data_IF_228483907686
#
_entry.id   IF_228483907686
#
_cell.length_a   1.000
_cell.length_b   1.000
_cell.length_c   1.000
_cell.angle_alpha   90.00
_cell.angle_beta   90.00
_cell.angle_gamma   90.00
#
_symmetry.space_group_name_H-M   'P 1'
#
loop_
_entity.id
_entity.type
_entity.pdbx_description
1 polymer ?
#
# COMPACT_ATOMS: atom_id res chain seq x y z
N UNK A 1 -10.76 -4.43 -6.39
CA UNK A 1 -11.18 -4.79 -4.56
C UNK A 1 -11.74 -6.06 -4.48
N UNK A 2 -13.52 -6.10 -4.39
CA UNK A 2 -13.66 -7.29 -4.80
C UNK A 2 -13.24 -8.45 -5.38
N UNK A 3 -13.38 -8.10 -6.80
CA UNK A 3 -12.94 -9.15 -8.22
C UNK A 3 -11.58 -9.60 -7.30
N UNK A 4 -10.58 -9.23 -6.81
CA UNK A 4 -9.02 -9.73 -6.26
C UNK A 4 -9.72 -10.61 -5.23
N UNK A 5 -10.46 -10.26 -4.49
CA UNK A 5 -10.57 -11.29 -3.33
C UNK A 5 -10.62 -10.89 -1.83
N UNK A 6 -10.53 -9.83 -2.49
CA UNK A 6 -9.56 -8.69 -1.16
C UNK A 6 -10.91 -8.49 -0.10
N UNK A 7 -10.95 -8.71 1.25
CA UNK A 7 -11.85 -8.59 2.18
C UNK A 7 -11.64 -9.20 3.43
N UNK A 8 -12.38 -9.51 4.53
CA UNK A 8 -11.74 -10.15 6.00
C UNK A 8 -10.87 -10.57 5.49
N UNK A 9 -11.10 -12.14 5.06
CA UNK A 9 -10.33 -13.08 5.03
C UNK A 9 -8.90 -12.89 4.06
N UNK A 10 -8.41 -11.62 3.46
CA UNK A 10 -7.59 -11.72 2.55
C UNK A 10 -7.51 -10.27 2.76
N UNK A 11 -6.78 -9.47 3.84
CA UNK A 11 -6.79 -8.04 4.18
C UNK A 11 -5.53 -7.57 3.45
N UNK A 12 -5.54 -6.33 2.88
CA UNK A 12 -5.08 -4.76 2.39
C UNK A 12 -4.68 -4.07 2.84
N UNK A 13 -3.47 -3.05 2.44
CA UNK A 13 -3.36 -1.68 3.38
C UNK A 13 -3.44 -0.72 2.17
N UNK A 14 -4.19 0.17 2.60
CA UNK A 14 -3.81 1.84 1.77
C UNK A 14 -3.50 2.77 3.06
N UNK A 15 -2.65 3.43 2.44
CA UNK A 15 -2.21 4.71 3.17
C UNK A 15 -2.16 5.99 1.99
N UNK A 16 -1.81 7.45 3.24
CA UNK A 16 -1.84 8.50 2.75
C UNK A 16 -0.49 8.38 2.38
N UNK A 17 0.82 8.30 1.46
CA UNK A 17 2.39 8.49 1.34
C UNK A 17 2.48 9.85 1.10
N UNK A 18 3.24 10.84 2.17
CA UNK A 18 3.93 11.73 2.45
C UNK A 18 5.12 11.79 1.36
N UNK A 19 5.37 12.43 0.07
CA UNK A 19 6.15 12.32 -0.72
C UNK A 19 6.82 13.69 -0.66
N UNK A 20 6.62 14.35 1.01
CA UNK A 20 7.47 15.48 1.06
C UNK A 20 6.77 16.53 0.12
N UNK A 21 7.89 18.61 -0.01
CA UNK A 21 7.22 19.58 -0.37
C UNK A 21 5.41 19.56 -0.12
N UNK A 22 4.60 19.08 0.51
CA UNK A 22 3.22 19.21 0.43
C UNK A 22 2.81 18.39 -0.14
N UNK A 23 3.20 17.42 -0.84
CA UNK A 23 2.73 16.41 -1.93
C UNK A 23 2.23 15.12 -0.88
N UNK A 24 1.12 14.57 -1.44
CA UNK A 24 0.84 13.28 -0.67
C UNK A 24 0.07 12.56 -1.52
N UNK A 25 0.00 11.29 -1.61
CA UNK A 25 -1.03 10.15 -2.34
C UNK A 25 -1.31 9.29 -1.74
N UNK A 26 -2.48 9.09 -1.94
CA UNK A 26 -3.76 7.82 -1.50
C UNK A 26 -3.13 6.54 -2.30
N UNK A 27 -1.91 5.64 -1.89
CA UNK A 27 -1.42 4.85 -2.64
C UNK A 27 -1.97 3.76 -2.07
N UNK A 28 -1.69 2.13 -2.45
CA UNK A 28 -1.56 0.88 -2.19
C UNK A 28 -0.22 0.40 -1.45
N UNK A 29 -0.18 0.47 -0.26
CA UNK A 29 0.66 -0.54 0.36
C UNK A 29 0.77 -2.05 0.80
N UNK A 30 2.11 -2.12 0.31
CA UNK A 30 2.62 -3.38 -0.27
C UNK A 30 3.67 -4.16 0.57
N UNK A 31 4.13 -5.48 0.98
CA UNK A 31 5.08 -5.78 2.12
C UNK A 31 4.96 -5.51 3.48
N UNK A 32 4.04 -4.78 3.95
CA UNK A 32 3.34 -4.69 5.37
C UNK A 32 2.77 -6.13 5.67
N UNK A 33 3.17 -6.69 7.10
CA UNK A 33 1.86 -7.24 7.54
C UNK A 33 0.54 -6.66 7.57
N UNK A 34 -0.46 -6.98 7.13
CA UNK A 34 -1.62 -6.98 7.19
C UNK A 34 -2.68 -7.65 7.88
N UNK A 35 -1.92 -8.49 8.48
CA UNK A 35 -3.30 -9.88 9.55
C UNK A 35 -2.56 -9.32 11.05
N UNK A 36 -1.51 -8.02 10.99
CA UNK A 36 -1.19 -7.33 12.23
C UNK A 36 -1.36 -6.03 12.01
N UNK A 37 -2.34 -5.16 11.49
CA UNK A 37 -2.12 -3.95 11.64
C UNK A 37 -1.74 -3.01 12.88
N UNK A 38 -1.82 -3.69 14.27
CA UNK A 38 -0.74 -2.87 14.80
C UNK A 38 0.63 -2.47 14.55
N UNK A 39 1.17 -3.67 13.92
CA UNK A 39 2.62 -3.76 13.05
C UNK A 39 3.18 -2.28 12.00
N UNK A 40 1.85 -1.87 11.66
CA UNK A 40 1.69 -0.97 10.51
C UNK A 40 1.75 0.40 11.49
N UNK A 41 3.03 1.10 11.70
CA UNK A 41 3.04 2.60 12.59
C UNK A 41 3.09 3.66 11.22
N UNK A 42 3.08 4.58 11.59
CA UNK A 42 2.55 6.05 11.47
C UNK A 42 4.24 6.55 10.64
N UNK A 43 4.50 7.00 9.82
CA UNK A 43 6.01 7.78 9.73
C UNK A 43 7.11 6.61 9.82
N UNK A 44 6.49 5.43 8.75
CA UNK A 44 7.07 4.84 8.38
C UNK A 44 7.89 4.95 7.20
N UNK A 45 9.22 5.10 7.03
CA UNK A 45 9.87 5.66 5.20
C UNK A 45 8.99 4.42 4.53
N UNK A 46 9.10 4.98 3.43
CA UNK A 46 8.44 3.54 2.30
C UNK A 46 8.99 3.76 1.00
N UNK A 47 9.10 2.98 0.09
CA UNK A 47 9.57 3.12 -1.18
C UNK A 47 8.47 2.92 -2.60
N UNK A 48 8.69 3.56 -3.63
CA UNK A 48 7.69 3.91 -4.83
C UNK A 48 8.39 2.00 -5.20
N UNK A 49 7.37 1.44 -5.28
CA UNK A 49 6.95 0.02 -6.69
C UNK A 49 5.60 0.19 -7.55
N UNK A 50 5.94 -0.69 -8.73
CA UNK A 50 4.76 -0.70 -9.88
C UNK A 50 4.59 -2.19 -10.01
N UNK A 51 3.55 -2.33 -9.86
CA UNK A 51 3.05 -3.49 -9.64
C UNK A 51 2.07 -3.40 -11.06
N UNK A 52 2.77 -4.55 -12.10
CA UNK A 52 1.34 -5.05 -12.66
C UNK A 52 0.65 -5.91 -12.27
N UNK A 53 -0.91 -5.81 -12.74
CA UNK A 53 -2.17 -6.17 -12.66
C UNK A 53 -3.01 -5.98 -13.60
N UNK A 54 -3.72 -7.34 -13.89
CA UNK A 54 -4.25 -7.59 -15.29
C UNK A 54 -4.03 -6.11 -16.24
N UNK A 55 -3.12 -6.60 -16.92
CA UNK A 55 -2.34 -5.78 -17.76
C UNK A 55 -2.20 -4.41 -17.76
N UNK A 56 -2.18 -3.74 -16.56
CA UNK A 56 -2.02 -2.69 -16.04
C UNK A 56 -1.55 -2.40 -14.89
N UNK A 57 -0.13 -1.11 -14.94
CA UNK A 57 1.03 -1.14 -14.06
C UNK A 57 0.21 0.09 -13.17
N UNK A 58 0.57 -0.09 -11.88
CA UNK A 58 -0.27 0.62 -10.55
C UNK A 58 1.04 1.37 -10.05
N UNK A 59 1.19 1.96 -9.28
CA UNK A 59 1.93 2.86 -8.76
C UNK A 59 1.60 2.32 -7.17
N UNK A 60 2.16 1.86 -6.23
CA UNK A 60 2.12 0.98 -4.81
C UNK A 60 3.23 2.11 -3.70
N UNK A 61 3.37 1.41 -2.98
CA UNK A 61 4.57 1.53 -1.92
C UNK A 61 4.91 0.61 -0.98
N UNK A 62 5.99 0.34 -0.58
CA UNK A 62 6.86 -0.99 -0.04
C UNK A 62 7.34 -0.06 1.61
N UNK A 63 7.72 -1.02 2.51
CA UNK A 63 8.52 -0.52 3.34
C UNK A 63 9.75 -0.42 2.89
N UNK A 64 10.89 0.50 2.78
CA UNK A 64 12.32 0.74 2.70
C UNK A 64 12.73 0.10 3.26
#
# INVERSE_FOLDING_TARGET
LVAEGYGREKPYAFGVVDLGQDAKITARLTGFDVEKPESIRLGVNVEAEFLERNGRVILAFKPA
#
